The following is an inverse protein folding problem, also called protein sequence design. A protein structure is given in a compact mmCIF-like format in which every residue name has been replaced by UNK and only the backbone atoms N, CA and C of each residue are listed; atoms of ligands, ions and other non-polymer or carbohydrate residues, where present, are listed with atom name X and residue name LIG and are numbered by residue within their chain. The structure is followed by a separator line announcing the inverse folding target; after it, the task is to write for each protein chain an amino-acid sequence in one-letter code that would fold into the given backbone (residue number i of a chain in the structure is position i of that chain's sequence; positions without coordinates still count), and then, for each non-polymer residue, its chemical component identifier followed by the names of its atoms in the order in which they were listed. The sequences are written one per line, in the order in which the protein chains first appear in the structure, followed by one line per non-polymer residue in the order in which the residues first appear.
data_IF_230395030995
#
_entry.id   IF_230395030995
#
_cell.length_a   1.000
_cell.length_b   1.000
_cell.length_c   1.000
_cell.angle_alpha   90.00
_cell.angle_beta   90.00
_cell.angle_gamma   90.00
#
_symmetry.space_group_name_H-M   'P 1'
#
loop_
_entity.id
_entity.type
_entity.pdbx_description
1 polymer ?
#
# COMPACT_ATOMS: atom_id res chain seq x y z
N UNK A 1 -63.30 -17.96 -36.02
CA UNK A 1 -63.26 -19.14 -34.90
C UNK A 1 -62.99 -19.21 -33.67
N UNK A 2 -63.73 -18.46 -32.73
CA UNK A 2 -64.52 -19.63 -31.74
C UNK A 2 -63.61 -20.27 -31.12
N UNK A 3 -63.51 -19.95 -29.87
CA UNK A 3 -64.27 -19.80 -27.95
C UNK A 3 -64.07 -19.98 -27.03
N UNK A 4 -63.58 -18.54 -26.42
CA UNK A 4 -64.50 -18.15 -25.24
C UNK A 4 -65.01 -19.36 -24.43
N UNK A 5 -64.24 -19.34 -22.66
CA UNK A 5 -65.19 -19.46 -21.72
C UNK A 5 -64.47 -18.60 -20.12
N UNK A 6 -65.34 -17.58 -20.08
CA UNK A 6 -65.54 -17.28 -18.91
C UNK A 6 -66.07 -18.33 -17.87
N UNK A 7 -65.62 -18.13 -16.69
CA UNK A 7 -66.77 -18.27 -15.08
C UNK A 7 -65.71 -17.63 -14.05
N UNK A 8 -66.55 -17.01 -13.11
CA UNK A 8 -66.81 -16.37 -12.18
C UNK A 8 -67.50 -17.33 -11.48
N UNK A 9 -67.27 -17.07 -9.89
CA UNK A 9 -67.94 -17.07 -8.90
C UNK A 9 -67.30 -17.01 -7.73
N UNK A 10 -67.40 -15.78 -7.04
CA UNK A 10 -68.23 -15.56 -5.61
C UNK A 10 -68.17 -15.89 -4.55
N UNK A 11 -68.13 -14.99 -3.71
CA UNK A 11 -67.67 -14.92 -2.08
C UNK A 11 -68.53 -16.02 -1.07
N UNK A 12 -67.77 -16.03 -0.09
CA UNK A 12 -68.58 -16.33 1.16
C UNK A 12 -67.84 -15.86 2.23
N UNK A 13 -67.90 -15.10 3.26
CA UNK A 13 -67.51 -14.56 4.92
C UNK A 13 -68.02 -15.77 5.58
N UNK A 14 -67.48 -16.23 6.71
CA UNK A 14 -68.21 -16.66 7.79
C UNK A 14 -66.89 -15.76 9.16
N UNK A 15 -67.92 -14.84 10.13
CA UNK A 15 -67.57 -14.62 11.39
C UNK A 15 -68.43 -15.75 12.19
N UNK A 16 -66.71 -15.88 12.57
CA UNK A 16 -67.19 -16.41 14.46
C UNK A 16 -66.57 -15.95 15.60
N UNK A 17 -67.79 -14.43 16.52
CA UNK A 17 -67.12 -14.54 17.57
C UNK A 17 -67.27 -15.44 18.22
N UNK A 18 -66.13 -15.58 19.21
CA UNK A 18 -65.91 -16.20 20.22
C UNK A 18 -65.55 -15.62 21.54
N UNK A 19 -66.44 -15.30 22.67
CA UNK A 19 -65.26 -14.75 23.86
C UNK A 19 -65.40 -15.77 24.90
N UNK A 20 -63.79 -15.21 25.77
CA UNK A 20 -63.38 -15.33 27.12
C UNK A 20 -62.90 -16.74 27.65
N UNK A 21 -61.70 -16.61 28.05
CA UNK A 21 -61.89 -17.05 29.75
C UNK A 21 -60.20 -16.20 30.21
N UNK A 22 -59.86 -14.93 30.59
CA UNK A 22 -59.15 -14.80 31.66
C UNK A 22 -58.55 -15.63 32.19
N UNK A 23 -56.77 -16.05 32.51
CA UNK A 23 -56.07 -16.92 33.40
C UNK A 23 -54.57 -16.27 33.57
N UNK A 24 -54.88 -15.45 34.59
CA UNK A 24 -53.67 -14.79 34.96
C UNK A 24 -52.57 -16.07 35.50
N UNK A 25 -51.83 -16.32 34.82
CA UNK A 25 -50.32 -16.99 35.56
C UNK A 25 -49.17 -15.96 34.96
N UNK A 26 -48.46 -15.79 35.88
CA UNK A 26 -47.18 -14.84 36.22
C UNK A 26 -46.20 -15.47 35.86
N UNK A 27 -45.49 -16.24 35.15
CA UNK A 27 -44.21 -16.74 34.64
C UNK A 27 -43.44 -15.13 34.58
N UNK A 28 -42.06 -15.63 35.41
CA UNK A 28 -40.98 -14.52 35.54
C UNK A 28 -40.25 -14.98 34.02
N UNK A 29 -40.52 -14.07 33.30
CA UNK A 29 -39.69 -13.57 31.85
C UNK A 29 -37.63 -13.77 32.62
N UNK A 30 -36.93 -14.89 32.41
CA UNK A 30 -35.38 -14.80 32.37
C UNK A 30 -34.85 -13.55 32.12
N UNK A 31 -34.82 -13.09 32.80
CA UNK A 31 -33.53 -11.95 32.79
C UNK A 31 -32.55 -11.50 31.42
N UNK A 32 -32.38 -11.44 30.20
CA UNK A 32 -31.45 -11.44 29.44
C UNK A 32 -30.16 -11.27 30.17
N UNK A 33 -29.22 -12.04 30.21
CA UNK A 33 -28.00 -11.41 30.16
C UNK A 33 -27.50 -10.39 29.09
N UNK A 34 -26.87 -9.23 30.11
CA UNK A 34 -26.11 -8.13 29.22
C UNK A 34 -25.35 -9.09 28.30
N UNK A 35 -24.95 -8.14 26.76
CA UNK A 35 -23.94 -8.52 26.25
C UNK A 35 -22.81 -8.14 26.84
N UNK A 36 -21.92 -9.26 27.45
CA UNK A 36 -20.48 -8.82 27.99
C UNK A 36 -19.78 -8.12 26.83
N UNK A 37 -19.97 -6.79 26.69
CA UNK A 37 -19.07 -6.00 25.96
C UNK A 37 -17.50 -6.61 26.54
N UNK A 38 -16.64 -6.91 25.47
CA UNK A 38 -15.41 -7.62 25.88
C UNK A 38 -14.70 -5.99 26.38
N UNK A 39 -14.55 -5.67 27.19
CA UNK A 39 -13.57 -4.23 27.90
C UNK A 39 -12.47 -3.72 26.73
N UNK A 40 -12.62 -3.43 25.59
CA UNK A 40 -11.23 -2.65 25.54
C UNK A 40 -10.46 -2.40 26.79
N UNK A 41 -9.26 -3.41 26.38
CA UNK A 41 -7.89 -3.57 27.91
C UNK A 41 -7.78 -1.84 27.36
N UNK A 42 -7.87 -0.85 28.51
CA UNK A 42 -7.02 0.32 28.30
C UNK A 42 -5.51 -0.03 28.34
N UNK A 43 -4.85 0.30 27.19
CA UNK A 43 -3.89 0.36 26.98
C UNK A 43 -3.21 1.88 27.04
N UNK A 44 -3.08 2.24 28.19
CA UNK A 44 -2.34 2.79 28.58
C UNK A 44 -1.12 3.61 27.95
N UNK A 45 -0.83 4.45 27.20
CA UNK A 45 0.36 4.87 26.83
C UNK A 45 1.78 4.77 27.80
N UNK A 46 1.85 4.54 28.66
CA UNK A 46 2.84 5.20 29.70
C UNK A 46 3.32 3.83 29.91
N UNK A 47 2.64 3.05 29.98
CA UNK A 47 3.41 1.15 29.43
C UNK A 47 4.44 1.09 28.46
N UNK A 48 4.29 2.08 27.28
CA UNK A 48 5.81 1.35 26.18
C UNK A 48 6.53 2.33 26.46
N UNK A 49 7.40 1.29 26.16
CA UNK A 49 9.03 2.13 26.95
C UNK A 49 10.11 1.78 25.36
N UNK A 50 10.38 3.28 24.99
CA UNK A 50 11.06 3.48 23.78
C UNK A 50 12.37 2.63 23.98
N UNK A 51 12.99 2.47 22.95
CA UNK A 51 14.95 2.06 23.09
C UNK A 51 15.42 3.10 23.52
N UNK A 52 16.76 3.14 24.43
CA UNK A 52 17.13 4.47 24.56
C UNK A 52 17.94 5.07 23.18
N UNK A 53 18.92 4.32 22.43
CA UNK A 53 18.91 4.94 21.33
C UNK A 53 17.52 5.11 20.22
N UNK A 54 16.41 5.17 20.48
CA UNK A 54 15.54 5.03 19.36
C UNK A 54 15.63 3.58 18.90
N UNK A 55 15.94 2.42 19.00
CA UNK A 55 16.05 1.56 18.22
C UNK A 55 17.39 2.05 16.85
N UNK A 56 17.87 2.59 16.71
CA UNK A 56 19.17 3.14 16.14
C UNK A 56 18.47 4.62 14.90
N UNK A 57 16.96 4.73 14.86
CA UNK A 57 16.18 6.01 14.41
C UNK A 57 16.70 7.36 14.96
N UNK A 58 17.17 8.49 13.55
CA UNK A 58 16.99 9.96 13.83
C UNK A 58 15.81 10.10 13.90
N UNK A 59 15.04 10.93 14.95
CA UNK A 59 13.74 10.86 14.54
C UNK A 59 13.56 12.90 15.25
N UNK A 60 12.29 13.50 15.20
CA UNK A 60 12.07 14.80 15.87
C UNK A 60 12.24 14.71 16.75
N UNK A 61 12.06 16.07 17.57
CA UNK A 61 11.94 16.09 18.72
C UNK A 61 10.92 15.62 19.43
N UNK A 62 10.60 15.24 21.04
CA UNK A 62 9.47 14.58 21.28
C UNK A 62 9.14 13.22 20.16
N UNK A 63 9.59 12.75 19.45
CA UNK A 63 9.42 11.14 19.13
C UNK A 63 10.40 10.15 19.60
N UNK A 64 10.17 9.21 19.78
CA UNK A 64 11.00 8.24 20.12
C UNK A 64 10.51 6.72 19.34
N UNK A 65 11.36 5.44 19.10
CA UNK A 65 11.08 4.38 19.14
C UNK A 65 11.32 3.59 19.87
N UNK A 66 10.37 2.21 18.85
CA UNK A 66 10.68 0.90 20.14
C UNK A 66 10.73 -0.15 19.15
N UNK A 67 11.73 -1.60 19.29
CA UNK A 67 11.30 -2.35 17.89
C UNK A 67 9.93 -3.01 19.03
N UNK A 68 9.22 -3.46 17.85
CA UNK A 68 8.03 -4.20 18.22
C UNK A 68 8.46 -5.97 17.67
N UNK A 69 9.06 -6.38 16.88
CA UNK A 69 9.36 -7.89 16.71
C UNK A 69 11.01 -7.62 15.83
N UNK A 70 11.66 -8.65 15.63
CA UNK A 70 12.61 -8.58 14.49
C UNK A 70 12.10 -10.36 14.38
N UNK A 71 11.48 -10.34 13.39
CA UNK A 71 11.01 -11.19 12.30
C UNK A 71 12.11 -12.14 11.48
N UNK A 72 11.94 -13.17 11.82
CA UNK A 72 12.71 -14.55 11.27
C UNK A 72 11.83 -15.66 10.51
N UNK A 73 12.46 -15.95 9.69
CA UNK A 73 12.30 -16.92 8.95
C UNK A 73 13.44 -18.05 8.42
N UNK A 74 13.52 -19.26 9.06
CA UNK A 74 14.58 -20.29 8.63
C UNK A 74 15.59 -19.84 9.66
N UNK A 75 15.86 -18.74 10.45
CA UNK A 75 16.86 -18.24 11.12
C UNK A 75 17.23 -17.26 10.26
N UNK A 76 16.95 -17.01 9.57
CA UNK A 76 17.33 -15.52 8.74
C UNK A 76 16.22 -14.42 8.67
N UNK A 77 17.00 -13.05 9.08
CA UNK A 77 16.27 -11.96 8.80
C UNK A 77 14.26 -11.87 8.12
N UNK A 78 13.29 -12.19 7.68
CA UNK A 78 12.61 -11.49 7.15
C UNK A 78 12.65 -10.52 6.26
N UNK A 79 11.73 -10.50 5.06
CA UNK A 79 11.50 -9.56 4.17
C UNK A 79 10.29 -8.99 4.49
N UNK A 80 10.17 -8.51 5.49
CA UNK A 80 8.82 -7.99 5.58
C UNK A 80 8.42 -6.65 4.90
N UNK A 81 6.99 -6.78 4.34
CA UNK A 81 6.84 -5.69 3.76
C UNK A 81 5.64 -5.36 4.54
N UNK A 82 4.11 -4.92 2.96
CA UNK A 82 3.60 -4.12 3.85
C UNK A 82 2.94 -4.80 5.24
N UNK A 83 2.81 -3.62 6.06
CA UNK A 83 1.97 -4.15 7.10
C UNK A 83 0.27 -3.02 7.76
N UNK A 84 -0.60 -4.38 8.54
CA UNK A 84 -1.66 -3.21 8.59
C UNK A 84 -1.94 -3.48 10.21
N UNK A 85 -2.18 -2.72 11.11
CA UNK A 85 -2.64 -2.77 12.77
C UNK A 85 -3.86 -2.72 12.70
N UNK A 86 -4.48 -3.70 13.53
CA UNK A 86 -6.07 -3.51 13.74
C UNK A 86 -6.71 -2.70 14.37
N UNK A 87 -7.77 -2.67 14.85
CA UNK A 87 -8.33 -1.33 15.55
C UNK A 87 -8.40 -2.84 17.18
N UNK A 88 -8.10 -3.65 17.44
CA UNK A 88 -7.45 -4.36 18.66
C UNK A 88 -5.67 -3.69 19.37
N UNK A 89 -5.07 -3.39 17.75
CA UNK A 89 -3.96 -3.37 17.85
C UNK A 89 -3.04 -4.60 17.41
N UNK A 90 -3.64 -5.52 17.06
CA UNK A 90 -2.77 -6.95 16.26
C UNK A 90 -2.01 -6.44 14.96
N UNK A 91 -1.13 -6.83 14.93
CA UNK A 91 -0.31 -6.47 13.64
C UNK A 91 -0.26 -7.71 12.41
N UNK A 92 -0.51 -7.53 11.62
CA UNK A 92 -0.48 -8.85 10.62
C UNK A 92 0.49 -7.77 9.53
N UNK A 93 1.72 -8.57 9.05
CA UNK A 93 2.63 -8.32 8.05
C UNK A 93 2.83 -9.61 6.53
N UNK A 94 2.79 -8.62 5.79
CA UNK A 94 3.41 -9.76 4.69
C UNK A 94 4.67 -9.92 4.76
N UNK A 95 5.37 -11.14 4.33
CA UNK A 95 6.47 -11.59 4.40
C UNK A 95 7.12 -12.14 3.01
N UNK A 96 8.13 -11.49 2.20
CA UNK A 96 8.21 -12.32 1.20
C UNK A 96 9.88 -13.21 1.20
N UNK A 97 9.79 -13.88 0.49
CA UNK A 97 10.91 -14.38 0.70
C UNK A 97 11.91 -13.31 0.04
N UNK A 98 13.40 -13.22 0.30
CA UNK A 98 14.63 -12.56 -0.33
C UNK A 98 14.81 -13.04 -1.55
N UNK A 99 15.15 -11.96 -2.48
CA UNK A 99 15.15 -12.28 -4.16
C UNK A 99 15.92 -13.79 -4.15
N UNK A 100 15.39 -14.84 -5.08
CA UNK A 100 15.95 -16.29 -4.99
C UNK A 100 16.49 -16.96 -3.79
N UNK A 101 15.38 -16.88 -2.86
CA UNK A 101 14.83 -17.81 -1.65
C UNK A 101 13.47 -18.04 -1.52
N UNK A 102 13.43 -19.34 -1.67
CA UNK A 102 12.45 -19.78 -1.69
C UNK A 102 11.74 -21.22 -0.03
N UNK A 103 10.67 -20.79 -0.21
CA UNK A 103 9.52 -20.45 -0.40
C UNK A 103 9.33 -18.81 0.26
N UNK A 104 7.97 -18.57 -0.65
CA UNK A 104 7.43 -16.80 0.59
C UNK A 104 7.23 -17.76 1.84
N UNK A 105 6.53 -16.84 2.22
CA UNK A 105 6.56 -17.00 3.59
C UNK A 105 5.01 -16.56 4.33
N UNK A 106 3.81 -15.93 3.22
CA UNK A 106 3.01 -15.44 3.10
C UNK A 106 2.87 -14.52 4.75
N UNK A 107 1.91 -14.49 5.64
CA UNK A 107 1.60 -13.53 6.59
C UNK A 107 2.12 -13.75 8.04
N UNK A 108 2.59 -12.68 8.65
CA UNK A 108 2.77 -13.36 9.96
C UNK A 108 1.85 -12.33 10.77
N UNK A 109 1.12 -12.74 11.88
CA UNK A 109 0.06 -12.25 12.38
C UNK A 109 1.45 -12.14 14.35
N UNK A 110 0.88 -10.72 14.80
CA UNK A 110 1.80 -10.57 15.69
C UNK A 110 0.97 -9.68 16.94
N UNK A 111 0.98 -10.08 18.45
CA UNK A 111 0.17 -9.45 19.43
C UNK A 111 1.21 -9.07 20.47
N UNK A 112 1.32 -7.82 20.89
CA UNK A 112 1.29 -7.60 22.22
C UNK A 112 0.64 -7.63 23.46
N UNK A 113 0.48 -8.81 24.28
CA UNK A 113 -0.07 -8.79 25.32
C UNK A 113 -0.23 -8.29 26.26
N UNK A 114 0.90 -7.80 27.02
CA UNK A 114 0.63 -6.98 28.19
C UNK A 114 1.26 -5.66 28.21
N UNK A 115 0.89 -5.00 26.59
CA UNK A 115 0.99 -3.49 26.73
C UNK A 115 2.24 -2.99 26.60
N UNK A 116 3.58 -3.56 26.41
CA UNK A 116 4.59 -3.11 26.96
C UNK A 116 5.55 -2.37 25.43
N UNK A 117 4.85 -2.71 23.81
CA UNK A 117 4.83 -2.18 23.07
C UNK A 117 5.70 -3.24 22.31
N UNK A 118 5.85 -4.32 22.65
CA UNK A 118 6.80 -5.45 22.01
C UNK A 118 5.61 -6.98 21.71
N UNK A 119 5.91 -7.58 20.80
CA UNK A 119 5.16 -8.50 20.33
C UNK A 119 5.84 -9.86 20.96
N UNK A 120 4.74 -9.97 22.27
CA UNK A 120 4.90 -11.54 22.59
C UNK A 120 4.42 -12.71 21.84
N UNK A 121 3.19 -12.67 21.36
CA UNK A 121 2.60 -13.76 20.20
C UNK A 121 2.70 -13.55 19.00
N UNK A 122 3.03 -14.72 18.09
CA UNK A 122 3.78 -14.30 17.01
C UNK A 122 2.64 -15.73 16.05
N UNK A 123 2.27 -15.56 14.95
CA UNK A 123 1.55 -17.17 14.54
C UNK A 123 1.88 -16.38 12.77
N UNK A 124 1.79 -17.45 12.14
CA UNK A 124 2.19 -17.58 10.59
C UNK A 124 1.18 -18.16 10.11
N UNK A 125 0.79 -17.83 9.07
CA UNK A 125 -0.21 -18.17 7.89
C UNK A 125 -0.15 -18.24 6.85
N UNK A 126 -0.92 -19.01 5.44
CA UNK A 126 -0.88 -19.14 3.86
C UNK A 126 0.83 -18.74 3.86
N UNK A 127 1.45 -20.03 4.26
CA UNK A 127 2.91 -20.02 3.67
C UNK A 127 3.11 -20.17 2.10
N UNK A 128 3.88 -19.91 1.69
CA UNK A 128 4.24 -20.22 0.28
C UNK A 128 3.81 -19.00 -0.97
N UNK A 129 2.61 -18.64 -0.42
CA UNK A 129 2.22 -17.58 -1.02
C UNK A 129 3.30 -16.02 -1.11
N UNK A 130 3.48 -15.72 -2.31
CA UNK A 130 4.64 -14.66 -1.99
C UNK A 130 3.22 -13.18 -2.27
N UNK A 131 3.47 -12.01 -2.10
CA UNK A 131 2.98 -11.39 -1.89
C UNK A 131 3.39 -9.74 -1.25
N UNK A 132 2.49 -8.49 -1.30
CA UNK A 132 3.29 -7.45 -0.62
C UNK A 132 2.08 -6.34 -0.13
N UNK A 133 0.92 -6.60 -0.58
CA UNK A 133 -0.03 -5.52 -0.27
C UNK A 133 -0.82 -5.74 0.92
N UNK A 134 -1.46 -5.29 2.04
CA UNK A 134 -2.27 -5.47 2.96
C UNK A 134 -3.14 -4.03 3.17
N UNK A 135 -4.61 -4.54 3.15
CA UNK A 135 -5.55 -4.00 3.84
C UNK A 135 -6.47 -4.64 4.84
N UNK A 136 -7.05 -3.36 5.45
CA UNK A 136 -7.46 -3.99 6.72
C UNK A 136 -9.19 -3.62 6.58
N UNK A 137 -10.41 -4.45 6.51
CA UNK A 137 -11.69 -3.28 6.82
C UNK A 137 -12.55 -4.69 7.05
N UNK A 138 -13.38 -4.40 8.46
CA UNK A 138 -14.07 -5.39 9.19
C UNK A 138 -13.81 -6.52 9.60
N UNK A 139 -13.27 -7.29 10.25
CA UNK A 139 -12.25 -8.26 10.46
C UNK A 139 -11.78 -9.08 9.12
N UNK A 140 -11.59 -8.57 7.98
CA UNK A 140 -11.07 -8.93 6.92
C UNK A 140 -10.12 -8.58 6.38
N UNK A 141 -8.73 -9.39 6.13
CA UNK A 141 -7.20 -8.88 6.10
C UNK A 141 -7.43 -9.23 4.17
N UNK A 142 -7.25 -7.62 3.86
CA UNK A 142 -7.09 -8.12 2.09
C UNK A 142 -5.72 -8.65 1.76
N UNK A 143 -4.71 -9.52 0.87
CA UNK A 143 -3.93 -9.56 0.91
C UNK A 143 -3.63 -10.17 -0.77
N UNK A 144 -2.48 -8.67 -1.31
CA UNK A 144 -2.10 -8.87 -3.01
C UNK A 144 -1.08 -9.89 -2.80
N UNK A 145 -1.47 -11.05 -3.61
CA UNK A 145 -0.38 -12.24 -3.55
C UNK A 145 -0.10 -11.63 -5.03
N UNK A 146 0.93 -11.98 -5.42
CA UNK A 146 1.43 -11.81 -6.63
C UNK A 146 0.77 -12.46 -7.94
N UNK A 147 0.41 -13.42 -8.00
CA UNK A 147 -1.10 -13.62 -9.64
C UNK A 147 -2.31 -13.36 -8.93
N UNK A 148 -2.91 -13.06 -7.82
CA UNK A 148 -4.18 -12.80 -7.19
C UNK A 148 -4.30 -12.09 -5.87
N UNK A 149 -5.95 -11.43 -5.83
CA UNK A 149 -5.98 -11.11 -4.21
C UNK A 149 -7.10 -11.78 -3.69
N UNK A 150 -6.46 -12.50 -2.40
CA UNK A 150 -7.02 -13.11 -1.13
C UNK A 150 -7.42 -12.41 -0.04
N UNK A 151 -8.85 -12.33 0.18
CA UNK A 151 -9.72 -12.24 1.59
C UNK A 151 -9.80 -13.06 2.76
N UNK A 152 -9.36 -12.72 3.68
CA UNK A 152 -8.75 -13.91 5.04
C UNK A 152 -10.29 -12.86 5.58
N UNK A 153 -10.79 -13.97 6.40
CA UNK A 153 -11.60 -13.88 7.28
C UNK A 153 -10.98 -14.08 9.35
N UNK A 154 -10.94 -12.87 9.81
CA UNK A 154 -9.64 -12.65 10.77
C UNK A 154 -10.51 -11.85 12.25
N UNK A 155 -11.41 -13.15 12.79
CA UNK A 155 -11.99 -12.62 14.05
C UNK A 155 -11.11 -11.76 14.97
N UNK A 156 -12.20 -10.58 15.66
CA UNK A 156 -11.29 -10.18 17.07
C UNK A 156 -10.41 -11.12 18.19
N UNK A 157 -9.37 -10.90 17.96
CA UNK A 157 -8.61 -11.89 19.33
C UNK A 157 -7.99 -13.21 18.59
N UNK A 158 -8.14 -13.23 17.04
CA UNK A 158 -7.35 -14.23 16.49
C UNK A 158 -6.05 -13.82 15.66
N UNK A 159 -5.09 -14.03 15.66
CA UNK A 159 -4.09 -13.71 14.62
C UNK A 159 -3.63 -14.93 13.54
N UNK A 160 -4.67 -15.48 13.42
CA UNK A 160 -4.90 -16.73 12.19
C UNK A 160 -6.53 -16.38 11.51
N UNK A 161 -6.39 -16.84 10.27
CA UNK A 161 -7.75 -16.76 9.63
C UNK A 161 -9.03 -17.49 10.10
N UNK A 162 -9.90 -17.67 9.98
CA UNK A 162 -11.16 -18.79 10.56
C UNK A 162 -11.26 -19.44 9.08
N UNK A 163 -10.64 -20.58 8.65
CA UNK A 163 -11.02 -21.53 7.46
C UNK A 163 -10.24 -20.85 6.19
N UNK A 164 -10.48 -20.82 4.63
CA UNK A 164 -9.98 -21.15 3.76
C UNK A 164 -10.10 -19.47 3.40
N UNK A 165 -9.33 -18.88 3.09
CA UNK A 165 -9.31 -17.76 1.71
C UNK A 165 -10.41 -17.29 1.23
N UNK A 166 -11.34 -16.40 0.80
CA UNK A 166 -11.65 -16.38 -0.53
C UNK A 166 -10.72 -15.51 -1.57
N UNK A 167 -11.12 -16.18 -2.65
CA UNK A 167 -10.12 -15.47 -3.80
C UNK A 167 -11.05 -14.50 -4.28
N UNK A 168 -10.71 -12.97 -4.42
CA UNK A 168 -11.19 -12.03 -4.35
C UNK A 168 -11.37 -11.80 -6.20
N UNK A 169 -10.00 -11.74 -6.47
CA UNK A 169 -9.21 -11.35 -7.78
C UNK A 169 -8.21 -12.79 -7.79
N UNK A 170 -8.83 -13.59 -8.98
CA UNK A 170 -7.32 -14.01 -9.58
C UNK A 170 -6.68 -14.10 -11.31
N UNK A 171 -5.81 -14.76 -11.52
CA UNK A 171 -5.19 -14.57 -12.72
C UNK A 171 -4.62 -13.22 -13.30
N UNK A 172 -3.80 -12.47 -11.83
CA UNK A 172 -3.00 -11.32 -12.72
C UNK A 172 -2.12 -11.65 -12.79
N UNK A 173 -1.32 -10.46 -13.40
CA UNK A 173 -0.23 -10.59 -14.46
C UNK A 173 0.74 -11.04 -13.30
N UNK A 174 1.87 -11.93 -13.23
CA UNK A 174 2.97 -12.38 -12.13
C UNK A 174 4.10 -12.58 -13.15
N UNK A 175 4.35 -11.98 -13.69
CA UNK A 175 5.93 -12.27 -14.40
C UNK A 175 6.33 -11.05 -14.88
N UNK A 176 7.91 -10.74 -14.94
CA UNK A 176 8.49 -9.86 -15.50
C UNK A 176 9.30 -8.85 -14.39
N UNK A 177 9.15 -7.50 -14.51
CA UNK A 177 10.14 -6.95 -13.34
C UNK A 177 9.03 -6.60 -11.85
N UNK A 178 7.70 -6.61 -12.52
CA UNK A 178 7.10 -5.78 -11.38
C UNK A 178 5.74 -6.77 -10.98
N UNK A 179 5.84 -7.52 -10.39
CA UNK A 179 5.20 -8.52 -9.60
C UNK A 179 4.21 -8.55 -8.95
N UNK A 180 4.45 -6.94 -7.99
CA UNK A 180 3.98 -7.15 -6.73
C UNK A 180 2.50 -6.24 -6.88
N UNK A 181 1.24 -7.25 -6.01
CA UNK A 181 0.04 -6.10 -6.03
C UNK A 181 0.23 -5.41 -4.76
N UNK A 182 0.19 -4.34 -4.56
CA UNK A 182 -0.24 -3.79 -3.75
C UNK A 182 -2.19 -3.08 -3.89
N UNK A 183 -2.73 -3.04 -2.86
CA UNK A 183 -4.44 -3.06 -2.90
C UNK A 183 -4.93 -2.02 -1.43
N UNK A 184 -5.61 -1.54 -2.05
CA UNK A 184 -6.27 -0.08 -1.64
C UNK A 184 -7.69 -0.41 -1.30
N UNK A 185 -8.63 0.03 -0.46
CA UNK A 185 -9.98 -0.19 0.21
C UNK A 185 -10.67 1.10 -0.34
N UNK A 186 -11.04 1.76 -0.83
CA UNK A 186 -12.49 2.41 -0.97
C UNK A 186 -13.52 2.42 -0.59
N UNK A 187 -14.50 3.22 -0.32
CA UNK A 187 -15.64 3.69 -0.23
C UNK A 187 -16.70 2.87 -0.94
N UNK A 188 -18.12 2.03 -0.87
CA UNK A 188 -19.09 1.75 -1.58
C UNK A 188 -18.03 0.66 -2.24
N UNK A 189 -17.59 -0.37 -1.58
CA UNK A 189 -16.76 -1.77 -1.49
C UNK A 189 -16.19 -1.72 -2.59
N UNK A 190 -15.23 -0.37 -3.01
CA UNK A 190 -14.45 -0.81 -3.91
C UNK A 190 -13.08 -1.39 -3.33
N UNK A 191 -12.19 -2.25 -4.36
CA UNK A 191 -10.69 -2.18 -4.00
C UNK A 191 -9.86 -1.80 -5.62
N UNK A 192 -9.12 -1.36 -4.90
CA UNK A 192 -8.13 -0.78 -6.18
C UNK A 192 -6.58 -1.78 -5.83
N UNK A 193 -6.46 -2.09 -7.32
CA UNK A 193 -5.03 -3.33 -7.36
C UNK A 193 -4.25 -2.39 -8.16
N UNK A 194 -2.86 -2.65 -7.63
CA UNK A 194 -1.58 -1.85 -8.69
C UNK A 194 -1.27 -3.63 -9.57
N UNK A 195 -1.44 -3.09 -10.79
CA UNK A 195 -0.77 -3.75 -11.49
C UNK A 195 0.68 -3.79 -12.37
N UNK A 196 2.02 -3.44 -11.90
CA UNK A 196 2.55 -3.14 -12.37
C UNK A 196 3.30 -3.72 -14.00
N UNK A 197 4.06 -2.92 -14.33
CA UNK A 197 4.57 -3.15 -15.56
C UNK A 197 5.81 -4.30 -15.94
N UNK A 198 5.67 -5.02 -16.79
CA UNK A 198 6.57 -6.31 -17.12
C UNK A 198 7.75 -6.32 -17.33
N UNK A 199 8.09 -4.42 -17.90
CA UNK A 199 9.60 -4.29 -18.30
C UNK A 199 10.04 -3.27 -17.56
N UNK A 200 11.06 -2.58 -18.05
CA UNK A 200 11.75 -0.88 -17.41
C UNK A 200 10.94 0.01 -17.99
N UNK A 201 10.64 -0.06 -19.70
CA UNK A 201 10.46 0.99 -20.22
C UNK A 201 9.70 0.23 -21.71
N UNK A 202 8.82 -0.77 -21.63
CA UNK A 202 8.21 -1.33 -22.60
C UNK A 202 9.25 -1.33 -23.63
N UNK A 203 10.93 -1.96 -24.00
CA UNK A 203 11.83 -1.83 -24.95
C UNK A 203 11.58 -3.33 -25.61
N UNK A 204 11.76 -3.02 -26.98
CA UNK A 204 11.90 -5.08 -27.55
C UNK A 204 12.73 -5.71 -26.81
N UNK A 205 13.63 -4.97 -26.35
CA UNK A 205 14.52 -6.62 -25.50
C UNK A 205 14.72 -5.37 -24.44
N UNK A 206 14.19 -5.98 -23.12
CA UNK A 206 14.01 -5.37 -21.93
C UNK A 206 15.56 -4.42 -21.03
N UNK A 207 15.75 -3.43 -20.87
CA UNK A 207 16.99 -3.29 -20.40
C UNK A 207 18.42 -3.72 -21.25
N UNK A 208 18.78 -3.62 -22.34
CA UNK A 208 18.87 -3.30 -22.95
C UNK A 208 19.68 -2.21 -23.64
N UNK A 209 21.05 -1.67 -23.82
CA UNK A 209 21.53 -0.51 -24.46
C UNK A 209 20.85 0.12 -25.78
N UNK A 210 20.42 0.76 -25.94
CA UNK A 210 19.77 1.68 -26.83
C UNK A 210 18.37 0.22 -27.95
N UNK A 211 18.50 0.03 -27.38
CA UNK A 211 17.18 -1.10 -27.40
C UNK A 211 15.58 -0.01 -27.50
N UNK A 212 14.77 0.17 -29.17
CA UNK A 212 13.92 0.81 -29.03
C UNK A 212 12.52 0.34 -28.41
N UNK A 213 12.00 1.45 -27.98
CA UNK A 213 10.42 1.16 -27.34
C UNK A 213 9.48 0.51 -28.62
N UNK A 214 8.61 -0.37 -27.65
CA UNK A 214 7.07 -0.40 -28.55
C UNK A 214 6.09 0.06 -28.75
N UNK A 215 5.87 0.89 -30.19
CA UNK A 215 4.35 1.99 -29.78
C UNK A 215 3.37 0.63 -30.86
N UNK A 216 2.14 0.84 -30.39
CA UNK A 216 2.05 0.82 -29.26
C UNK A 216 2.25 0.06 -28.26
N UNK A 217 2.68 0.63 -27.00
CA UNK A 217 3.24 -0.89 -26.28
C UNK A 217 1.69 -1.59 -25.46
N UNK A 218 2.24 -2.97 -25.86
CA UNK A 218 1.29 -4.16 -25.54
C UNK A 218 1.36 -4.20 -24.06
N UNK A 219 1.68 -3.81 -23.22
CA UNK A 219 1.57 -3.60 -21.74
C UNK A 219 0.52 -2.84 -21.14
N UNK A 220 0.10 -1.72 -21.66
CA UNK A 220 -0.20 -0.81 -21.30
C UNK A 220 -2.38 -1.18 -21.17
N UNK A 221 -2.55 -2.29 -22.07
CA UNK A 221 -3.90 -2.69 -21.59
C UNK A 221 -4.24 -3.50 -20.63
N UNK A 222 -3.03 -3.87 -20.44
CA UNK A 222 -3.39 -5.15 -19.39
C UNK A 222 -2.23 -5.04 -17.90
N UNK A 223 -1.38 -3.96 -18.09
CA UNK A 223 -0.33 -3.93 -16.68
C UNK A 223 -0.16 -2.30 -16.72
N UNK A 224 0.77 -1.93 -15.80
CA UNK A 224 1.01 -0.58 -16.26
C UNK A 224 -0.04 0.53 -15.62
N UNK A 225 -0.38 -0.09 -14.11
CA UNK A 225 -1.81 0.86 -14.34
C UNK A 225 -2.35 0.52 -13.19
N UNK A 226 -3.84 0.47 -12.75
CA UNK A 226 -4.62 0.44 -11.58
C UNK A 226 -6.02 -0.26 -12.20
N UNK A 227 -6.20 -1.12 -11.87
CA UNK A 227 -7.73 -1.97 -11.68
C UNK A 227 -7.99 -1.75 -10.70
N UNK A 228 -9.66 -1.28 -10.84
CA UNK A 228 -11.02 -1.43 -9.80
C UNK A 228 -11.61 -2.75 -9.65
N UNK A 229 -11.79 -3.66 -8.63
CA UNK A 229 -12.63 -4.59 -8.17
C UNK A 229 -13.90 -4.10 -7.32
N UNK A 230 -15.07 -4.96 -7.65
CA UNK A 230 -15.54 -5.59 -5.95
C UNK A 230 -14.82 -5.88 -5.45
N UNK A 231 -14.63 -5.04 -3.71
CA UNK A 231 -13.65 -5.81 -2.60
C UNK A 231 -15.08 -6.73 -1.79
N UNK A 232 -15.60 -7.23 -1.96
CA UNK A 232 -17.01 -8.29 -1.72
C UNK A 232 -17.38 -9.38 -2.34
N UNK A 233 -16.89 -9.07 -3.28
CA UNK A 233 -17.31 -9.81 -4.79
C UNK A 233 -15.81 -11.24 -4.45
N UNK A 234 -16.32 -12.04 -4.93
CA UNK A 234 -15.51 -13.54 -5.17
C UNK A 234 -15.12 -14.23 -6.87
N UNK A 235 -14.11 -14.98 -7.07
CA UNK A 235 -13.75 -15.04 -8.24
C UNK A 235 -13.75 -14.08 -9.69
N UNK A 236 -13.84 -12.61 -8.64
CA UNK A 236 -13.32 -11.81 -10.20
C UNK A 236 -12.40 -12.43 -11.10
N UNK A 237 -11.83 -11.38 -12.03
CA UNK A 237 -10.53 -11.93 -13.27
C UNK A 237 -10.07 -10.09 -13.47
N UNK A 238 -9.10 -10.33 -14.14
CA UNK A 238 -8.77 -9.13 -14.33
C UNK A 238 -9.77 -8.44 -15.37
N UNK A 239 -10.21 -9.30 -16.90
CA UNK A 239 -11.61 -8.98 -17.42
C UNK A 239 -12.39 -7.91 -16.71
N UNK A 240 -13.15 -8.68 -15.61
CA UNK A 240 -14.22 -8.70 -14.99
C UNK A 240 -14.01 -7.00 -14.16
N UNK A 241 -12.76 -6.72 -14.16
CA UNK A 241 -11.93 -5.79 -13.39
C UNK A 241 -12.10 -3.85 -14.29
N UNK A 242 -12.87 -3.01 -13.67
CA UNK A 242 -12.34 -1.61 -14.48
C UNK A 242 -10.70 -1.66 -14.75
N UNK A 243 -10.43 -0.98 -15.99
CA UNK A 243 -9.38 -0.57 -15.90
C UNK A 243 -9.28 0.92 -15.59
N UNK A 244 -9.28 1.49 -14.11
CA UNK A 244 -9.51 2.26 -13.69
C UNK A 244 -8.37 3.50 -13.94
N UNK A 245 -7.12 3.69 -14.31
CA UNK A 245 -6.00 4.24 -14.37
C UNK A 245 -4.38 3.29 -15.56
N UNK A 246 -4.07 4.51 -16.15
CA UNK A 246 -2.60 3.59 -17.02
C UNK A 246 -1.70 4.37 -17.17
N UNK A 247 -0.45 3.97 -17.70
CA UNK A 247 0.84 4.42 -17.67
C UNK A 247 1.36 4.68 -16.77
N UNK A 248 1.41 3.76 -15.58
CA UNK A 248 2.27 3.98 -14.27
C UNK A 248 2.85 2.39 -14.26
N UNK A 249 4.34 2.30 -14.45
CA UNK A 249 5.36 1.68 -14.38
C UNK A 249 5.53 0.42 -12.99
N UNK A 250 5.55 1.01 -11.80
CA UNK A 250 5.15 0.16 -10.40
C UNK A 250 4.77 1.14 -9.22
N UNK A 251 4.02 1.14 -9.15
CA UNK A 251 2.50 1.97 -7.91
C UNK A 251 2.49 0.81 -6.77
N UNK A 252 4.28 0.87 -6.26
CA UNK A 252 4.29 -0.18 -5.27
C UNK A 252 3.26 0.02 -3.83
N UNK A 253 2.50 1.50 -3.72
CA UNK A 253 1.65 1.81 -2.94
C UNK A 253 0.76 2.32 -3.69
N UNK A 254 -0.65 2.14 -3.24
CA UNK A 254 -1.97 2.90 -3.71
C UNK A 254 -2.78 3.04 -2.09
N UNK A 255 -3.27 4.71 -1.96
CA UNK A 255 -3.84 4.27 -0.73
C UNK A 255 -5.16 5.16 -1.12
N UNK A 256 -6.36 4.95 -0.56
CA UNK A 256 -7.34 6.04 -0.60
C UNK A 256 -6.78 7.03 0.50
N UNK A 257 -6.81 8.92 0.30
CA UNK A 257 -7.17 9.36 1.65
C UNK A 257 -8.22 9.35 2.27
N UNK A 258 -9.17 8.88 3.40
CA UNK A 258 -9.91 9.36 3.99
C UNK A 258 -10.86 10.32 4.15
N UNK A 259 -9.92 11.69 3.92
CA UNK A 259 -11.05 12.55 3.94
C UNK A 259 -11.05 13.21 3.11
N UNK A 260 -11.06 12.78 1.60
CA UNK A 260 -12.22 12.98 0.25
C UNK A 260 -12.12 11.84 -0.62
N UNK A 261 -11.81 10.80 -0.40
CA UNK A 261 -11.95 9.27 -1.03
C UNK A 261 -11.12 9.56 -2.41
N UNK A 262 -10.27 10.39 -2.55
CA UNK A 262 -9.73 10.38 -3.75
C UNK A 262 -8.50 9.04 -3.40
N UNK A 263 -7.99 8.54 -4.99
CA UNK A 263 -6.99 7.57 -4.60
C UNK A 263 -5.72 7.76 -4.89
N UNK A 264 -4.63 7.77 -4.26
CA UNK A 264 -3.16 8.64 -4.24
C UNK A 264 -2.33 6.82 -4.25
N UNK A 265 -1.11 7.50 -4.93
CA UNK A 265 -0.16 6.44 -4.99
C UNK A 265 1.29 6.91 -5.16
N UNK A 266 2.41 6.17 -5.08
CA UNK A 266 3.47 6.66 -4.86
C UNK A 266 4.18 5.74 -6.29
N UNK A 267 5.20 6.11 -7.26
CA UNK A 267 5.22 5.85 -8.09
C UNK A 267 7.13 5.52 -7.89
N UNK A 268 7.67 4.31 -8.37
CA UNK A 268 9.09 4.17 -8.91
C UNK A 268 9.17 4.13 -10.15
N UNK A 269 9.74 5.65 -10.13
CA UNK A 269 10.73 5.80 -12.10
C UNK A 269 11.39 4.72 -12.78
N UNK A 270 11.97 5.15 -13.88
CA UNK A 270 12.47 3.84 -14.75
C UNK A 270 14.36 4.17 -13.95
N UNK A 271 14.45 2.47 -14.36
CA UNK A 271 16.22 3.09 -14.18
C UNK A 271 17.05 3.06 -15.36
N UNK A 272 18.43 2.91 -15.21
CA UNK A 272 19.40 2.61 -16.18
C UNK A 272 19.25 3.80 -17.86
N UNK A 273 19.15 4.91 -17.05
CA UNK A 273 19.11 6.24 -18.46
C UNK A 273 20.48 6.44 -18.61
N UNK A 274 21.84 6.74 -17.86
CA UNK A 274 22.88 6.60 -18.37
C UNK A 274 23.38 4.76 -19.00
N UNK A 275 23.62 3.97 -18.94
CA UNK A 275 23.81 2.79 -18.80
C UNK A 275 23.21 2.37 -20.73
N UNK A 276 21.67 2.42 -20.84
CA UNK A 276 21.19 2.43 -21.99
C UNK A 276 21.16 3.47 -23.28
N UNK A 277 21.45 4.89 -22.39
CA UNK A 277 21.14 5.72 -23.05
C UNK A 277 22.13 6.91 -23.03
N UNK A 278 23.93 6.70 -22.85
CA UNK A 278 25.02 7.50 -22.74
C UNK A 278 25.33 8.46 -23.52
N UNK A 279 24.76 8.10 -24.84
CA UNK A 279 24.30 9.74 -26.33
C UNK A 279 23.20 10.49 -25.10
N UNK A 280 22.73 10.69 -24.68
CA UNK A 280 22.05 11.34 -24.09
C UNK A 280 21.89 12.07 -22.71
N UNK A 281 21.90 10.89 -21.74
CA UNK A 281 22.62 11.37 -20.56
C UNK A 281 23.53 11.06 -19.73
N UNK A 282 24.15 11.43 -19.01
CA UNK A 282 25.40 11.70 -17.80
C UNK A 282 25.00 10.66 -16.87
N UNK A 283 26.42 9.84 -16.39
CA UNK A 283 25.51 9.34 -14.82
C UNK A 283 25.45 10.40 -14.11
N UNK A 284 25.47 12.01 -13.98
CA UNK A 284 25.09 12.92 -13.06
C UNK A 284 23.37 12.74 -13.21
N UNK A 285 23.32 12.95 -14.74
CA UNK A 285 21.70 12.76 -14.93
C UNK A 285 20.91 11.85 -14.29
N UNK A 286 21.29 10.64 -14.30
CA UNK A 286 20.88 8.71 -14.25
C UNK A 286 20.95 8.95 -12.96
N UNK A 287 21.71 9.55 -12.23
CA UNK A 287 21.57 9.60 -10.75
C UNK A 287 20.10 10.75 -9.98
N UNK A 288 20.09 11.61 -10.94
CA UNK A 288 18.54 12.47 -10.47
C UNK A 288 17.75 12.52 -10.81
N UNK A 289 17.49 11.64 -11.97
CA UNK A 289 16.65 11.10 -13.35
C UNK A 289 15.91 9.63 -13.31
N UNK A 290 14.84 9.40 -13.29
CA UNK A 290 13.77 10.39 -13.23
C UNK A 290 13.28 10.51 -12.03
N UNK A 291 12.38 11.64 -11.36
CA UNK A 291 12.11 11.67 -10.03
C UNK A 291 11.50 10.11 -9.83
N UNK A 292 11.31 10.27 -8.55
CA UNK A 292 10.12 9.47 -7.54
C UNK A 292 8.82 10.22 -7.30
N UNK A 293 7.84 9.74 -8.04
CA UNK A 293 6.28 10.66 -8.08
C UNK A 293 5.41 10.10 -7.34
N UNK A 294 4.36 11.00 -6.60
CA UNK A 294 3.85 11.39 -5.89
C UNK A 294 2.35 11.68 -6.73
N UNK A 295 1.81 10.29 -6.56
CA UNK A 295 -0.24 11.08 -7.91
C UNK A 295 -0.98 11.12 -7.17
N UNK A 296 -2.19 11.90 -7.72
CA UNK A 296 -3.28 11.50 -7.75
C UNK A 296 -3.95 10.95 -8.72
N UNK A 297 -4.54 9.95 -8.62
CA UNK A 297 -5.48 9.16 -9.56
C UNK A 297 -6.73 9.55 -9.57
N UNK A 298 -6.96 9.69 -10.73
CA UNK A 298 -8.42 10.16 -10.99
C UNK A 298 -8.98 8.88 -12.21
N UNK A 299 -9.62 8.44 -11.92
CA UNK A 299 -10.62 7.37 -12.82
C UNK A 299 -9.95 7.72 -14.60
N UNK A 300 -9.70 7.33 -15.32
CA UNK A 300 -9.54 7.64 -16.64
C UNK A 300 -7.96 7.92 -17.23
N UNK A 301 -6.99 8.04 -15.84
CA UNK A 301 -6.17 9.19 -15.53
C UNK A 301 -5.02 8.20 -16.24
N UNK A 302 -4.14 9.03 -17.01
CA UNK A 302 -2.72 7.95 -17.66
C UNK A 302 -1.33 8.85 -17.46
N UNK A 303 -0.47 8.33 -16.88
CA UNK A 303 1.11 8.74 -16.36
C UNK A 303 1.79 9.12 -17.25
N UNK A 304 1.65 8.41 -18.11
CA UNK A 304 2.33 8.49 -19.40
C UNK A 304 3.44 7.78 -19.74
N UNK A 305 3.83 6.73 -18.69
CA UNK A 305 4.75 5.39 -19.03
C UNK A 305 4.21 4.43 -19.80
N UNK A 306 4.68 4.33 -21.01
CA UNK A 306 6.84 4.26 -20.78
C UNK A 306 7.20 5.35 -21.87
N UNK A 307 6.44 5.97 -22.45
CA UNK A 307 6.40 7.33 -23.08
C UNK A 307 7.36 8.40 -22.25
N UNK A 308 6.24 8.56 -21.30
CA UNK A 308 7.79 9.98 -21.10
C UNK A 308 7.56 9.74 -19.55
N UNK A 309 8.11 9.96 -18.77
CA UNK A 309 8.67 10.35 -17.61
C UNK A 309 9.11 11.79 -17.07
N UNK A 310 9.27 12.06 -15.89
CA UNK A 310 9.05 13.35 -14.97
C UNK A 310 10.92 13.90 -14.75
N UNK A 311 11.11 15.26 -15.51
CA UNK A 311 12.45 15.71 -14.59
C UNK A 311 12.41 16.66 -13.73
N UNK A 312 12.30 16.41 -12.82
CA UNK A 312 12.54 17.28 -11.65
C UNK A 312 14.00 18.45 -11.43
N UNK A 313 14.60 17.68 -11.66
CA UNK A 313 15.86 18.88 -11.55
C UNK A 313 16.45 19.74 -13.47
N UNK A 314 16.48 18.98 -14.20
CA UNK A 314 16.59 19.64 -15.42
C UNK A 314 15.21 21.06 -15.85
N UNK A 315 14.29 20.05 -16.57
CA UNK A 315 13.46 20.49 -17.16
C UNK A 315 12.03 20.85 -16.71
N UNK A 316 11.99 20.21 -14.98
CA UNK A 316 10.40 20.42 -14.09
C UNK A 316 9.17 19.81 -15.13
N UNK A 317 9.55 19.43 -15.89
CA UNK A 317 8.42 18.22 -16.51
C UNK A 317 8.57 17.35 -17.12
N UNK A 318 7.57 16.71 -17.46
CA UNK A 318 7.26 14.97 -18.20
C UNK A 318 8.11 15.29 -19.45
N UNK A 319 9.55 14.79 -19.45
CA UNK A 319 10.21 14.52 -21.14
C UNK A 319 9.79 13.00 -21.79
N UNK A 320 9.90 13.07 -23.11
CA UNK A 320 9.78 11.82 -23.91
C UNK A 320 10.81 11.03 -23.68
N UNK A 321 10.64 9.86 -23.40
CA UNK A 321 11.92 8.96 -23.08
C UNK A 321 12.84 8.29 -24.33
N UNK A 322 13.99 8.26 -24.24
CA UNK A 322 14.69 7.95 -25.26
C UNK A 322 14.14 7.02 -26.14
N UNK A 323 14.00 5.97 -25.50
CA UNK A 323 13.41 4.55 -26.48
C UNK A 323 11.98 5.04 -27.84
N UNK A 324 11.22 5.96 -27.70
CA UNK A 324 10.67 6.93 -28.56
C UNK A 324 11.53 8.01 -28.88
N UNK A 325 12.53 8.55 -28.96
CA UNK A 325 12.84 9.64 -29.61
C UNK A 325 13.20 10.56 -28.70
N UNK A 326 13.12 10.66 -27.53
CA UNK A 326 13.69 11.32 -26.42
C UNK A 326 15.07 11.76 -26.30
N UNK A 327 15.42 12.92 -25.66
CA UNK A 327 16.90 13.22 -25.15
C UNK A 327 17.17 13.77 -24.19
N UNK A 328 15.74 13.94 -23.18
CA UNK A 328 16.08 14.59 -22.18
C UNK A 328 15.47 16.05 -22.42
N UNK A 329 14.90 16.78 -23.39
CA UNK A 329 14.52 17.90 -23.59
C UNK A 329 13.29 17.62 -24.22
N UNK A 330 12.92 16.35 -25.24
CA UNK A 330 11.79 16.65 -25.87
C UNK A 330 10.66 16.01 -25.44
N UNK A 331 9.31 17.23 -25.39
CA UNK A 331 8.28 16.65 -24.64
C UNK A 331 7.05 16.16 -25.38
N UNK A 332 7.54 16.77 -26.93
CA UNK A 332 6.29 16.06 -28.02
C UNK A 332 7.06 15.10 -29.60
N UNK A 333 6.73 13.69 -29.39
CA UNK A 333 7.39 13.12 -29.98
C UNK A 333 6.64 12.76 -31.03
N UNK A 334 7.34 11.97 -32.08
CA UNK A 334 6.55 11.49 -32.99
C UNK A 334 5.51 10.27 -32.57
N UNK A 335 4.57 9.73 -33.42
CA UNK A 335 3.30 9.17 -33.49
C UNK A 335 2.19 9.75 -32.10
N UNK A 336 2.39 10.80 -32.56
CA UNK A 336 1.49 11.66 -31.52
C UNK A 336 1.59 11.64 -29.98
N UNK A 337 2.65 11.24 -29.62
CA UNK A 337 3.30 11.35 -28.01
C UNK A 337 3.32 12.37 -27.53
N UNK A 338 2.50 13.69 -26.42
CA UNK A 338 2.27 14.53 -26.03
C UNK A 338 2.93 14.77 -24.28
N UNK A 339 3.78 14.68 -23.65
CA UNK A 339 4.23 14.61 -22.54
C UNK A 339 3.43 15.49 -21.62
N UNK A 340 3.35 16.29 -22.14
CA UNK A 340 2.37 17.74 -21.16
C UNK A 340 0.89 16.99 -21.12
N UNK A 341 0.52 16.14 -21.71
CA UNK A 341 -0.65 15.68 -21.92
C UNK A 341 -1.17 15.03 -20.40
N UNK A 342 0.10 14.04 -20.25
CA UNK A 342 -0.52 13.38 -19.11
C UNK A 342 0.05 13.53 -18.21
N UNK A 343 -0.78 13.11 -17.08
CA UNK A 343 -0.89 13.57 -15.35
C UNK A 343 0.37 13.65 -14.92
N UNK A 344 0.83 14.89 -14.58
CA UNK A 344 1.56 15.50 -13.82
C UNK A 344 1.89 14.82 -12.23
N UNK A 345 2.99 14.52 -11.66
CA UNK A 345 2.55 14.48 -10.16
C UNK A 345 2.48 15.70 -9.39
N UNK A 346 2.02 15.23 -7.85
CA UNK A 346 1.70 16.65 -7.10
C UNK A 346 2.88 16.37 -6.12
N UNK A 347 3.46 15.62 -6.27
CA UNK A 347 4.77 15.96 -5.46
C UNK A 347 6.20 15.12 -6.05
N UNK A 348 7.22 15.42 -5.77
CA UNK A 348 8.41 14.73 -6.39
C UNK A 348 9.90 13.88 -5.65
N UNK A 349 10.17 13.08 -5.51
CA UNK A 349 11.02 13.23 -4.54
C UNK A 349 12.52 12.73 -5.34
N UNK A 350 13.80 12.50 -4.48
CA UNK A 350 14.96 12.35 -5.29
C UNK A 350 15.02 10.70 -5.96
N UNK A 351 15.62 10.67 -7.13
CA UNK A 351 15.40 10.10 -8.10
C UNK A 351 16.31 8.60 -7.39
N UNK A 352 15.28 7.21 -7.68
CA UNK A 352 15.58 6.11 -7.41
C UNK A 352 15.60 5.76 -5.58
N UNK A 353 15.00 6.70 -5.02
CA UNK A 353 14.92 6.68 -3.35
C UNK A 353 13.77 5.30 -3.25
N UNK A 354 13.27 4.70 -4.08
CA UNK A 354 11.89 3.28 -4.57
C UNK A 354 11.20 3.76 -3.26
N UNK A 355 9.79 4.45 -3.62
CA UNK A 355 9.29 4.55 -2.48
C UNK A 355 8.24 3.15 -2.43
N UNK A 356 8.16 2.83 -1.07
CA UNK A 356 7.57 1.78 -0.95
C UNK A 356 6.42 1.61 -0.45
N UNK A 357 5.51 2.66 0.33
CA UNK A 357 4.34 2.92 1.16
C UNK A 357 3.86 4.55 1.17
N UNK A 358 2.96 4.25 0.72
CA UNK A 358 2.44 6.09 1.13
C UNK A 358 1.04 5.42 2.00
N UNK A 359 1.49 6.65 3.14
CA UNK A 359 0.15 6.07 4.37
C UNK A 359 -0.60 7.78 4.29
N UNK A 360 -2.02 8.07 4.53
CA UNK A 360 -1.93 9.42 5.02
C UNK A 360 -2.41 9.01 6.78
N UNK A 361 -1.93 10.33 7.53
CA UNK A 361 -1.89 9.96 9.47
C UNK A 361 -3.50 9.95 9.39
N UNK A 362 -4.10 9.31 10.31
CA UNK A 362 -5.17 9.38 10.68
C UNK A 362 -5.19 9.49 12.48
N UNK A 363 -3.87 9.24 13.03
CA UNK A 363 -3.83 9.35 14.41
C UNK A 363 -4.19 10.83 14.86
N UNK A 364 -4.18 10.68 16.13
CA UNK A 364 -4.02 11.69 16.90
C UNK A 364 -3.17 12.24 18.07
N UNK A 365 -2.21 11.11 17.80
CA UNK A 365 -1.17 11.02 18.77
C UNK A 365 0.16 12.21 18.44
N UNK A 366 0.09 11.78 17.27
CA UNK A 366 1.23 12.92 16.76
C UNK A 366 0.86 14.70 16.59
N UNK A 367 1.99 15.48 16.83
CA UNK A 367 1.82 16.91 17.01
C UNK A 367 0.75 17.24 15.34
N UNK A 368 0.30 18.62 15.77
CA UNK A 368 -1.31 19.00 14.60
C UNK A 368 -0.45 19.28 13.20
N UNK A 369 1.07 19.20 13.34
CA UNK A 369 1.65 19.39 12.35
C UNK A 369 1.81 18.10 11.13
N UNK A 370 1.68 17.07 12.09
CA UNK A 370 1.20 15.62 11.32
C UNK A 370 -0.01 15.51 11.04
N UNK A 371 -0.91 15.89 11.06
CA UNK A 371 -2.51 15.52 11.29
C UNK A 371 -3.21 15.96 10.02
N UNK A 372 -2.14 16.04 9.22
CA UNK A 372 -2.86 16.94 7.98
C UNK A 372 -1.94 16.23 6.97
N UNK A 373 -1.60 15.20 6.59
CA UNK A 373 -0.59 14.78 5.54
C UNK A 373 -0.27 13.11 5.05
N UNK A 374 0.63 12.81 4.92
CA UNK A 374 1.17 11.42 4.61
C UNK A 374 2.46 11.05 4.70
N UNK A 375 2.68 10.27 5.48
CA UNK A 375 4.20 9.40 5.66
C UNK A 375 4.06 8.97 4.30
N UNK A 376 5.46 8.79 3.72
CA UNK A 376 6.33 8.36 2.81
C UNK A 376 7.74 7.58 2.90
N UNK A 377 7.51 5.31 2.77
CA UNK A 377 8.54 5.47 3.48
C UNK A 377 9.72 4.91 1.91
N UNK A 378 10.84 5.29 2.17
CA UNK A 378 11.17 4.97 0.75
C UNK A 378 12.66 3.60 1.56
N UNK A 379 12.49 2.72 -0.05
CA UNK A 379 13.54 1.78 0.65
C UNK A 379 14.85 1.53 0.31
N UNK A 380 15.56 3.00 -0.38
CA UNK A 380 16.44 3.27 -0.88
C UNK A 380 17.19 2.83 -1.86
N UNK A 381 17.97 3.38 -2.77
CA UNK A 381 18.55 3.32 -4.25
C UNK A 381 19.34 2.25 -4.54
N UNK A 382 19.53 1.56 -5.60
CA UNK A 382 20.96 1.22 -6.15
C UNK A 382 21.70 1.85 -7.83
N UNK A 383 20.65 2.59 -8.30
CA UNK A 383 21.20 2.97 -9.34
C UNK A 383 21.84 4.49 -9.17
N UNK A 384 22.58 5.02 -8.45
CA UNK A 384 22.90 5.95 -8.40
C UNK A 384 24.24 6.11 -8.45
N UNK A 385 25.27 4.93 -8.87
CA UNK A 385 26.63 5.24 -8.81
C UNK A 385 27.14 6.03 -10.11
N UNK A 386 28.12 6.83 -9.73
CA UNK A 386 29.02 7.23 -9.04
C UNK A 386 28.55 7.49 -7.22
N UNK A 387 27.53 7.98 -7.56
CA UNK A 387 26.98 9.24 -6.42
C UNK A 387 26.80 8.12 -5.22
N UNK A 388 26.77 8.57 -4.25
CA UNK A 388 26.29 8.51 -2.76
C UNK A 388 24.38 7.46 -3.24
N UNK A 389 24.38 6.41 -2.32
CA UNK A 389 22.64 6.07 -2.24
C UNK A 389 22.13 6.59 -1.12
N UNK A 390 21.08 7.15 -1.78
CA UNK A 390 20.22 7.85 -0.82
C UNK A 390 18.73 7.09 -0.61
N UNK A 391 17.78 7.99 0.45
CA UNK A 391 16.27 7.12 0.14
C UNK A 391 16.02 6.39 1.02
N UNK A 392 16.76 5.86 2.09
CA UNK A 392 16.90 5.01 3.24
C UNK A 392 15.83 5.69 4.34
N UNK A 393 14.46 5.97 3.84
CA UNK A 393 14.02 6.97 4.82
C UNK A 393 12.04 6.83 5.15
N UNK A 394 11.75 7.63 5.80
CA UNK A 394 10.20 7.58 6.01
C UNK A 394 10.41 9.43 5.99
N UNK A 395 9.76 9.96 4.86
CA UNK A 395 9.22 11.21 4.76
C UNK A 395 7.86 11.86 4.94
N UNK A 396 7.89 12.71 5.56
CA UNK A 396 6.13 13.46 5.72
C UNK A 396 5.97 14.77 4.78
N UNK A 397 4.80 14.51 4.44
CA UNK A 397 4.52 15.85 3.12
C UNK A 397 3.20 16.18 3.28
N UNK A 398 2.96 17.54 3.93
CA UNK A 398 1.87 17.72 4.83
C UNK A 398 0.78 18.72 3.60
N UNK A 399 0.06 18.37 3.98
CA UNK A 399 -1.41 18.11 2.97
C UNK A 399 -2.43 19.48 3.11
N UNK A 400 -3.18 20.30 2.02
CA UNK A 400 -4.18 21.19 2.04
C UNK A 400 -5.40 20.18 2.17
N UNK A 401 -6.53 21.11 2.74
CA UNK A 401 -7.67 20.81 2.25
C UNK A 401 -8.31 20.13 0.89
N UNK A 402 -7.79 20.81 0.13
CA UNK A 402 -7.79 20.19 -1.81
C UNK A 402 -7.30 19.03 -2.05
N UNK A 403 -6.78 18.34 -0.88
CA UNK A 403 -6.46 17.35 -1.45
C UNK A 403 -4.97 16.78 -2.10
N UNK A 404 -4.50 18.56 -1.89
CA UNK A 404 -2.78 18.47 -2.54
C UNK A 404 -1.81 18.99 -1.42
N UNK A 405 -0.41 18.40 -1.90
CA UNK A 405 0.30 18.80 -1.11
C UNK A 405 0.57 20.66 -0.96
N UNK A 406 0.66 20.83 0.47
CA UNK A 406 1.01 22.06 0.91
C UNK A 406 2.07 22.75 1.38
N UNK A 407 3.11 21.74 1.20
CA UNK A 407 4.30 22.25 1.33
C UNK A 407 5.84 20.83 0.87
N UNK A 408 6.30 21.38 1.02
CA UNK A 408 7.76 20.42 0.81
C UNK A 408 7.63 18.94 1.70
N UNK A 409 8.38 17.92 1.30
CA UNK A 409 8.39 16.86 2.07
C UNK A 409 9.93 17.25 2.95
N UNK A 410 9.41 16.69 4.28
CA UNK A 410 10.00 16.55 5.05
C UNK A 410 10.53 15.32 5.42
N UNK A 411 11.96 15.14 5.93
CA UNK A 411 12.29 13.88 6.34
C UNK A 411 12.09 13.64 8.24
N UNK A 412 11.11 12.40 8.70
CA UNK A 412 10.42 12.10 9.11
C UNK A 412 11.71 11.18 9.84
N UNK A 413 11.65 10.05 9.28
CA UNK A 413 12.40 9.37 10.56
C UNK A 413 13.54 8.97 9.46
N UNK A 414 14.91 8.42 9.96
CA UNK A 414 16.09 8.22 9.14
C UNK A 414 16.82 7.59 10.15
N UNK A 415 18.17 6.81 9.39
CA UNK A 415 19.26 6.13 10.33
C UNK A 415 19.02 4.44 10.01
N UNK A 416 18.39 4.42 9.29
CA UNK A 416 17.46 2.65 9.00
C UNK A 416 19.05 2.00 8.64
N UNK A 417 19.58 2.86 7.35
CA UNK A 417 20.87 1.77 6.62
C UNK A 417 21.83 1.93 7.15
N UNK A 418 21.73 2.52 8.31
CA UNK A 418 23.42 2.50 9.26
C UNK A 418 24.15 4.02 9.21
N UNK A 419 25.33 3.73 9.21
CA UNK A 419 26.94 4.91 9.18
C UNK A 419 26.73 4.84 7.76
N UNK A 420 26.77 6.15 6.82
CA UNK A 420 27.19 6.49 5.62
C UNK A 420 26.18 6.04 4.43
N UNK A 421 26.58 5.98 3.42
CA UNK A 421 25.06 5.66 2.61
C UNK A 421 25.71 4.34 1.37
N UNK A 422 25.20 3.20 2.34
CA UNK A 422 25.45 1.55 1.56
C UNK A 422 24.63 1.48 0.55
N UNK A 423 25.17 0.73 -0.20
CA UNK A 423 24.25 -0.01 -1.12
C UNK A 423 22.98 -0.78 -0.49
N UNK A 424 22.38 -0.89 -1.36
CA UNK A 424 20.87 -1.70 -1.12
C UNK A 424 21.00 -3.01 0.22
N UNK A 425 22.22 -4.08 -0.21
CA UNK A 425 22.54 -4.67 0.03
C UNK A 425 23.27 -5.07 1.20
N UNK A 426 23.95 -3.74 1.66
CA UNK A 426 24.75 -3.51 2.47
C UNK A 426 24.19 -2.51 3.81
N UNK A 427 22.63 -1.82 3.41
CA UNK A 427 21.89 -0.99 4.62
C UNK A 427 21.36 -2.27 5.55
N UNK A 428 21.47 -1.94 7.06
CA UNK A 428 21.36 -2.41 8.00
C UNK A 428 19.74 -3.05 7.34
N UNK A 429 18.93 -1.92 7.76
CA UNK A 429 17.44 -1.96 7.74
C UNK A 429 16.81 -1.11 6.64
N UNK A 430 16.02 -1.33 5.84
CA UNK A 430 15.24 -0.45 4.83
C UNK A 430 13.92 -0.47 4.91
N UNK A 431 13.02 0.60 5.30
CA UNK A 431 12.08 0.86 5.55
C UNK A 431 11.10 0.48 4.12
N UNK A 432 9.80 -0.06 4.23
CA UNK A 432 8.96 -0.25 3.34
C UNK A 432 7.43 -0.42 4.07
N UNK A 433 6.83 -1.11 4.81
CA UNK A 433 5.35 -0.54 5.19
C UNK A 433 5.41 0.41 6.14
N UNK A 434 4.44 0.67 6.34
CA UNK A 434 3.43 1.90 7.43
C UNK A 434 2.50 1.79 7.67
N UNK A 435 2.04 1.70 8.66
CA UNK A 435 0.80 1.73 9.46
C UNK A 435 0.57 2.67 10.39
N UNK A 436 -0.77 2.93 10.75
CA UNK A 436 -1.57 3.73 12.19
C UNK A 436 -2.04 2.68 13.13
N UNK A 437 -0.88 3.10 14.19
CA UNK A 437 -1.36 2.19 15.35
C UNK A 437 -3.02 2.72 15.76
N UNK A 438 -3.73 2.17 16.78
CA UNK A 438 -5.26 2.58 17.61
C UNK A 438 -4.62 3.58 18.15
N UNK A 439 -3.79 3.64 18.82
CA UNK A 439 -3.20 4.55 19.92
C UNK A 439 -2.61 6.14 18.88
N UNK A 440 -2.47 6.02 17.82
CA UNK A 440 -2.16 7.02 16.65
C UNK A 440 -0.88 6.56 16.35
N UNK A 441 -0.12 5.66 17.06
CA UNK A 441 1.46 5.59 16.62
C UNK A 441 1.65 4.96 15.49
N UNK A 442 2.80 5.55 14.80
CA UNK A 442 3.44 5.04 13.56
C UNK A 442 3.93 3.58 13.47
N UNK A 443 3.51 2.68 12.80
CA UNK A 443 4.24 1.12 12.88
C UNK A 443 5.37 1.45 11.32
N UNK A 444 6.81 0.60 11.55
CA UNK A 444 6.94 0.69 10.08
C UNK A 444 7.83 -0.52 10.07
N UNK A 445 7.69 -1.20 8.90
CA UNK A 445 8.38 -2.90 8.38
C UNK A 445 9.74 -2.60 7.45
N UNK A 446 10.50 -3.17 7.80
CA UNK A 446 11.93 -3.22 7.16
C UNK A 446 12.14 -5.03 6.79
N UNK A 447 12.37 -5.01 5.46
CA UNK A 447 12.55 -5.95 4.63
C UNK A 447 14.00 -6.43 4.64
N UNK A 448 14.79 -5.93 4.39
CA UNK A 448 16.45 -6.25 5.03
C UNK A 448 16.65 -7.26 6.10
N UNK A 449 16.52 -6.28 7.39
CA UNK A 449 17.02 -6.44 8.90
C UNK A 449 14.92 -7.65 9.71
N UNK A 450 14.56 -7.18 8.34
CA UNK A 450 12.96 -8.40 9.42
C UNK A 450 12.40 -7.43 10.49
N UNK A 451 13.22 -6.29 10.78
CA UNK A 451 12.03 -5.37 12.34
C UNK A 451 11.13 -4.65 11.96
N UNK A 452 10.27 -4.60 12.69
CA UNK A 452 8.96 -4.12 12.95
C UNK A 452 9.41 -2.95 13.91
N UNK A 453 9.48 -1.46 13.57
CA UNK A 453 9.67 -0.36 14.63
C UNK A 453 8.10 0.22 15.10
N UNK A 454 8.07 0.96 16.18
CA UNK A 454 6.55 1.74 16.14
C UNK A 454 7.27 3.02 16.99
N UNK A 455 6.94 4.00 16.35
CA UNK A 455 7.17 5.13 16.59
C UNK A 455 6.12 6.06 17.24
N UNK A 456 6.50 6.47 18.47
CA UNK A 456 5.51 7.88 19.57
C UNK A 456 5.85 8.92 19.56
N UNK A 457 4.79 9.50 20.04
CA UNK A 457 5.05 10.91 20.33
C UNK A 457 4.88 11.00 21.91
N UNK A 458 5.93 11.67 22.87
CA UNK A 458 6.21 11.38 23.87
C UNK A 458 5.66 13.22 24.50
N UNK A 459 5.92 13.76 23.67
CA UNK A 459 5.85 15.30 23.97
C UNK A 459 7.08 15.90 24.04
N UNK A 460 7.30 17.04 23.83
CA UNK A 460 8.72 18.37 24.08
C UNK A 460 8.30 18.55 25.07
N UNK A 461 9.44 19.33 25.93
CA UNK A 461 8.89 20.79 26.71
C UNK A 461 8.79 22.04 25.82
N UNK A 462 7.00 22.16 25.40
CA UNK A 462 6.44 23.42 25.34
C UNK A 462 7.04 24.10 24.02
N UNK A 463 6.03 23.70 23.01
CA UNK A 463 5.51 24.78 22.28
C UNK A 463 4.37 24.71 22.10
#
# INVERSE_FOLDING_TARGET
MHVGHSFRATSAAFVVISLFAACSDQSKSPTAAAPISPAAADRSPQKVQCAADNAGLVLPAGFCALVVADLTVNGSPAAARHLVVTPAGDIFVAINAPRNVQPAFGIIGLRDRDGDGRADEQSQFSPNLGGSGLAWDDNQLYFGANDRVLRFHVSAGRLTPEGAADIVVSGLPNMGDHISKDVALGTGNRLYVNLGSATNSCQVQNRVAQSPGIFPCPELPVRAGVWLFDARGNNQTQASGEHYATGYRNLVSITVNPRNNDVYAVQQGRDMLFENWSQFFTAVQDSALPAEEMVRIARGSNNGWPYCFFDADFEHKKVLAPEYGGNGHIVVGQQGINCASFNQPIATFGAHWSPETMLFYTGRQFPNHYRNGAFVAFHGGFDRAPFPNEGFQVDFVPFGENGLPSGDAETFANGFAGVGSPLPAAAIHRPVGLAVGPDGSLYVSDDRGGRIYRIVFRGGSDE
#
